data_IF_249702330542
#
_entry.id   IF_249702330542
#
_cell.length_a   1.000
_cell.length_b   1.000
_cell.length_c   1.000
_cell.angle_alpha   90.00
_cell.angle_beta   90.00
_cell.angle_gamma   90.00
#
_symmetry.space_group_name_H-M   'P 1'
#
loop_
_entity.id
_entity.type
_entity.pdbx_description
1 polymer ?
#
# COMPACT_ATOMS: atom_id res chain seq x y z
N UNK A 1 29.99 5.56 5.73
CA UNK A 1 29.70 5.34 5.51
C UNK A 1 29.98 4.30 4.81
N UNK A 2 30.38 4.33 4.69
CA UNK A 2 30.17 3.82 4.61
C UNK A 2 30.53 3.34 3.81
N UNK A 3 30.15 3.01 3.52
CA UNK A 3 30.33 2.56 2.31
C UNK A 3 30.80 1.32 2.36
N UNK A 4 31.32 1.67 2.20
CA UNK A 4 32.01 0.68 2.13
C UNK A 4 31.29 -0.85 1.81
N UNK A 5 29.97 -1.02 2.52
CA UNK A 5 29.24 -2.19 2.40
C UNK A 5 28.59 -1.28 0.87
N UNK A 6 28.60 -0.55 0.84
CA UNK A 6 27.83 -0.70 -0.71
C UNK A 6 28.75 -1.45 -2.12
N UNK A 7 30.03 -1.81 -1.77
CA UNK A 7 30.60 -2.15 -3.01
C UNK A 7 30.47 -3.57 -2.51
N UNK A 8 29.99 -4.59 -1.48
CA UNK A 8 29.74 -5.53 -1.45
C UNK A 8 28.19 -5.74 -1.87
N UNK A 9 26.92 -5.04 -2.30
CA UNK A 9 25.62 -5.24 -3.14
C UNK A 9 25.90 -5.66 -3.98
N UNK A 10 25.39 -6.28 -4.65
CA UNK A 10 24.94 -6.51 -6.46
C UNK A 10 23.91 -5.71 -6.33
N UNK A 11 23.40 -4.99 -7.92
CA UNK A 11 22.46 -4.69 -8.16
C UNK A 11 21.48 -5.60 -7.79
N UNK A 12 21.28 -6.60 -8.01
CA UNK A 12 20.17 -6.76 -7.39
C UNK A 12 19.48 -6.99 -6.37
N UNK A 13 20.87 -6.61 -5.21
CA UNK A 13 20.24 -7.01 -3.38
C UNK A 13 19.60 -5.42 -3.74
N UNK A 14 20.28 -4.33 -4.13
CA UNK A 14 19.96 -2.88 -4.15
C UNK A 14 18.38 -2.79 -4.35
N UNK A 15 17.98 -3.37 -5.53
CA UNK A 15 16.73 -3.50 -6.26
C UNK A 15 16.03 -3.90 -4.95
N UNK A 16 15.87 -4.78 -4.48
CA UNK A 16 15.63 -5.68 -3.50
C UNK A 16 15.18 -4.61 -2.17
N UNK A 17 16.03 -4.27 -1.90
CA UNK A 17 16.30 -3.26 -0.54
C UNK A 17 15.01 -1.97 -0.69
N UNK A 18 15.17 -1.92 -1.71
CA UNK A 18 14.28 -0.62 -2.77
C UNK A 18 13.24 -1.18 -2.39
N UNK A 19 12.56 -2.09 -3.39
CA UNK A 19 11.43 -2.91 -3.33
C UNK A 19 11.18 -2.82 -1.37
N UNK A 20 11.59 -3.47 -1.12
CA UNK A 20 11.24 -3.13 0.51
C UNK A 20 10.70 -1.92 1.13
N UNK A 21 11.51 -1.10 1.23
CA UNK A 21 11.27 0.32 1.25
C UNK A 21 10.20 0.32 1.06
N UNK A 22 9.93 0.71 -0.58
CA UNK A 22 8.99 0.88 -1.13
C UNK A 22 6.96 0.35 -0.57
N UNK A 23 7.35 -0.62 -0.02
CA UNK A 23 6.20 -2.00 0.29
C UNK A 23 6.10 -1.46 1.69
N UNK A 24 7.39 -1.17 2.96
CA UNK A 24 6.79 -0.03 3.64
C UNK A 24 6.37 1.20 3.64
N UNK A 25 6.81 1.94 3.22
CA UNK A 25 6.42 3.57 2.99
C UNK A 25 4.83 3.25 2.12
N UNK A 26 4.31 2.36 1.52
CA UNK A 26 2.93 2.25 1.11
C UNK A 26 2.31 1.76 1.93
N UNK A 27 2.52 1.05 2.54
CA UNK A 27 1.84 -0.08 4.06
C UNK A 27 1.62 1.61 5.01
N UNK A 28 2.58 2.35 5.65
CA UNK A 28 2.44 2.98 6.49
C UNK A 28 1.56 4.22 5.89
N UNK A 29 1.60 4.85 4.53
CA UNK A 29 0.66 5.81 4.30
C UNK A 29 -0.77 4.93 4.06
N UNK A 30 -0.82 4.02 3.83
CA UNK A 30 -2.43 3.49 4.00
C UNK A 30 -2.92 3.26 5.47
N UNK A 31 -2.20 2.65 6.32
CA UNK A 31 -2.69 3.26 7.86
C UNK A 31 -2.70 4.47 8.01
N UNK A 32 -1.83 5.52 7.54
CA UNK A 32 -2.11 6.44 8.12
C UNK A 32 -3.12 7.76 7.22
N UNK A 33 -3.57 6.97 6.42
CA UNK A 33 -4.83 7.57 5.66
C UNK A 33 -6.37 7.04 6.17
N UNK A 34 -5.54 5.85 6.96
CA UNK A 34 -6.71 4.79 7.88
C UNK A 34 -7.33 4.07 7.14
N UNK A 35 -7.07 3.91 5.17
CA UNK A 35 -7.63 3.34 4.64
C UNK A 35 -7.78 1.88 4.89
N UNK A 36 -7.35 0.91 5.58
CA UNK A 36 -8.49 -0.53 6.17
C UNK A 36 -9.29 -0.22 6.81
N UNK A 37 -9.24 0.61 7.59
CA UNK A 37 -10.23 1.29 8.37
C UNK A 37 -11.55 1.84 7.73
N UNK A 38 -11.35 2.83 6.65
CA UNK A 38 -12.68 3.23 5.97
C UNK A 38 -13.12 2.03 4.93
N UNK A 39 -12.67 1.16 4.84
CA UNK A 39 -12.67 -0.13 3.57
C UNK A 39 -13.61 -1.15 5.01
N UNK A 40 -13.17 -1.26 6.08
CA UNK A 40 -14.08 -2.28 6.93
C UNK A 40 -15.68 -1.59 7.62
N UNK A 41 -15.29 -0.30 7.18
CA UNK A 41 -16.45 0.98 7.41
C UNK A 41 -17.26 1.37 6.36
N UNK A 42 -17.01 0.18 5.29
CA UNK A 42 -18.28 0.18 4.14
C UNK A 42 -17.79 1.20 2.85
N UNK A 43 -16.83 2.53 2.97
CA UNK A 43 -16.28 2.86 1.54
C UNK A 43 -15.21 2.07 1.11
N UNK A 44 -15.72 1.47 -0.12
CA UNK A 44 -15.22 0.72 -0.96
C UNK A 44 -14.95 0.61 -2.36
N UNK A 45 -15.10 1.97 -2.04
CA UNK A 45 -15.10 2.81 -3.94
C UNK A 45 -13.76 3.85 -3.54
N UNK A 46 -12.81 3.88 -4.97
CA UNK A 46 -11.88 4.54 -5.25
C UNK A 46 -12.66 6.11 -4.81
N UNK A 47 -13.83 6.31 -5.33
CA UNK A 47 -14.06 8.12 -5.17
C UNK A 47 -14.96 8.20 -3.78
N UNK A 48 -15.34 6.88 -2.94
CA UNK A 48 -15.73 7.00 -1.32
C UNK A 48 -14.58 7.10 -0.86
N UNK A 49 -13.61 6.48 -0.88
CA UNK A 49 -12.13 6.48 -0.58
C UNK A 49 -11.56 7.77 -0.50
N UNK A 50 -11.43 8.27 -1.47
CA UNK A 50 -10.71 9.79 -2.09
C UNK A 50 -11.58 11.15 -0.94
N UNK A 51 -12.73 10.84 -0.87
CA UNK A 51 -13.31 11.95 0.33
C UNK A 51 -13.31 11.73 1.39
N UNK A 52 -13.10 10.21 2.10
CA UNK A 52 -13.01 10.72 3.29
C UNK A 52 -11.53 11.08 3.80
N UNK A 53 -10.90 10.43 2.65
CA UNK A 53 -9.04 10.49 3.04
C UNK A 53 -8.84 11.85 2.54
N UNK A 54 -9.62 12.57 2.06
CA UNK A 54 -9.05 13.72 0.98
C UNK A 54 -8.28 13.84 0.50
N UNK A 55 -7.80 12.66 -0.07
CA UNK A 55 -6.52 12.08 -1.30
C UNK A 55 -7.07 12.46 -2.53
N UNK A 56 -6.41 12.79 -3.44
CA UNK A 56 -6.97 12.94 -5.27
C UNK A 56 -6.78 11.68 -5.40
N UNK A 57 -7.70 11.56 -6.11
CA UNK A 57 -8.41 9.94 -6.42
C UNK A 57 -7.35 9.53 -7.52
N UNK A 58 -6.42 9.93 -8.16
CA UNK A 58 -5.23 9.66 -8.70
C UNK A 58 -4.51 9.09 -8.20
N UNK A 59 -3.93 9.90 -7.09
CA UNK A 59 -2.81 9.71 -6.44
C UNK A 59 -3.41 8.10 -5.27
N UNK A 60 -4.78 8.31 -4.97
CA UNK A 60 -4.91 7.42 -4.06
C UNK A 60 -5.23 5.91 -4.38
N UNK A 61 -5.27 6.07 -6.25
CA UNK A 61 -5.75 4.64 -7.29
C UNK A 61 -4.56 3.50 -7.08
N UNK A 62 -3.31 4.67 -7.28
CA UNK A 62 -2.06 4.27 -7.56
C UNK A 62 -1.69 3.80 -6.33
N UNK A 63 -1.90 4.32 -4.87
CA UNK A 63 -2.28 3.17 -3.86
C UNK A 63 -2.87 2.19 -3.63
N UNK A 64 -3.70 2.19 -4.10
CA UNK A 64 -4.82 1.18 -3.28
C UNK A 64 -4.16 0.00 -4.55
N UNK A 65 -3.90 0.35 -5.74
CA UNK A 65 -3.68 -0.72 -6.53
C UNK A 65 -2.41 -1.24 -6.08
N UNK A 66 -1.27 -0.68 -5.32
CA UNK A 66 -0.38 -1.01 -5.03
C UNK A 66 -0.75 -2.77 -3.77
N UNK A 67 -1.43 -2.03 -3.19
CA UNK A 67 -1.91 -2.49 -1.98
C UNK A 67 -2.70 -3.65 -2.04
N UNK A 68 -3.60 -3.97 -3.64
CA UNK A 68 -3.97 -5.51 -4.06
C UNK A 68 -2.50 -5.78 -4.48
N UNK A 69 -1.54 -5.37 -5.23
CA UNK A 69 -0.32 -6.14 -5.65
C UNK A 69 0.13 -6.76 -4.77
N UNK A 70 0.43 -6.42 -3.58
CA UNK A 70 0.91 -6.73 -2.39
C UNK A 70 0.20 -7.39 -1.48
N UNK A 71 -1.54 -7.97 -2.12
CA UNK A 71 -2.55 -8.68 -1.22
C UNK A 71 -2.39 -8.48 0.06
N UNK A 72 -2.70 -7.09 0.29
CA UNK A 72 -3.64 -6.24 1.78
C UNK A 72 -4.68 -6.04 0.95
N UNK A 73 -5.43 -6.05 0.26
CA UNK A 73 -6.11 -5.93 -0.19
C UNK A 73 -7.01 -6.07 -1.69
N UNK A 74 -8.23 -6.24 -2.12
CA UNK A 74 -8.47 -6.96 -3.22
C UNK A 74 -9.62 -6.08 -3.99
N UNK A 75 -9.48 -6.08 -5.47
CA UNK A 75 -10.04 -4.77 -5.77
C UNK A 75 -11.46 -6.33 -6.92
N UNK A 76 -12.90 -5.71 -6.51
CA UNK A 76 -13.95 -6.57 -7.12
C UNK A 76 -14.76 -5.77 -7.35
N UNK A 77 -15.53 -5.81 -8.91
CA UNK A 77 -16.44 -5.23 -9.02
C UNK A 77 -16.29 -3.73 -8.84
N UNK A 78 -15.07 -3.19 -9.13
CA UNK A 78 -14.52 -1.90 -8.60
C UNK A 78 -14.46 -1.22 -7.48
N UNK A 79 -14.54 -2.27 -6.35
CA UNK A 79 -14.85 -2.25 -5.33
C UNK A 79 -13.53 -2.75 -4.77
N UNK A 80 -12.67 -2.00 -3.40
CA UNK A 80 -11.74 -2.53 -2.59
C UNK A 80 -12.27 -3.37 -1.86
N UNK A 81 -12.03 -4.23 -1.29
CA UNK A 81 -12.23 -5.24 0.02
C UNK A 81 -10.67 -5.40 0.87
N UNK A 82 -11.10 -5.83 2.27
CA UNK A 82 -9.69 -6.63 2.76
C UNK A 82 -9.55 -8.10 2.39
N UNK A 83 -8.51 -8.37 2.98
CA UNK A 83 -8.25 -9.38 1.91
C UNK A 83 -8.02 -10.32 3.75
N UNK A 84 -7.61 -12.03 4.22
CA UNK A 84 -7.62 -12.29 5.03
C UNK A 84 -6.32 -12.04 5.70
N UNK A 85 -5.40 -11.63 4.84
CA UNK A 85 -4.29 -10.79 5.79
C UNK A 85 -4.30 -9.67 6.19
N UNK A 86 -5.47 -9.08 5.76
CA UNK A 86 -5.40 -7.46 6.40
C UNK A 86 -6.55 -7.68 7.36
N UNK A 87 -7.55 -8.97 7.31
CA UNK A 87 -8.53 -8.31 8.32
C UNK A 87 -7.76 -9.16 9.89
N UNK A 88 -7.14 -9.94 9.68
CA UNK A 88 -5.94 -10.77 10.34
C UNK A 88 -4.81 -9.82 11.05
N UNK A 89 -4.59 -9.08 10.36
CA UNK A 89 -3.41 -8.74 11.06
C UNK A 89 -3.38 -6.91 11.11
N UNK A 90 -4.40 -6.21 10.71
CA UNK A 90 -4.86 -4.80 10.38
C UNK A 90 -6.09 -4.88 10.81
#
# INVERSE_FOLDING_TARGET
>A
MEKTSHHELSPREIILDTFAFARTRILITAIDLEIFTHISKGKKTLHELAQVTKAKERALEILLNNLCAMEYLQKKDRRYELTSLSRFFL
#
